data_IF_381491188883
#
_entry.id   IF_381491188883
#
_cell.length_a   1.000
_cell.length_b   1.000
_cell.length_c   1.000
_cell.angle_alpha   90.00
_cell.angle_beta   90.00
_cell.angle_gamma   90.00
#
_symmetry.space_group_name_H-M   'P 1'
#
loop_
_entity.id
_entity.type
_entity.pdbx_description
1 polymer ?
#
# COMPACT_ATOMS: atom_id res chain seq x y z
N UNK A 1 -22.83 -27.40 8.86
CA UNK A 1 -23.34 -27.38 7.40
C UNK A 1 -22.45 -25.94 7.35
N UNK A 2 -22.07 -26.46 6.03
CA UNK A 2 -20.74 -25.36 5.32
C UNK A 2 -21.34 -24.25 4.86
N UNK A 3 -22.14 -22.87 4.80
CA UNK A 3 -22.67 -22.21 4.34
C UNK A 3 -22.34 -22.15 2.21
N UNK A 4 -22.49 -22.55 1.79
CA UNK A 4 -22.82 -22.87 0.33
C UNK A 4 -23.30 -22.01 -0.37
N UNK A 5 -24.29 -20.50 0.37
CA UNK A 5 -24.69 -19.58 -0.20
C UNK A 5 -24.32 -18.14 0.11
N UNK A 6 -23.34 -18.35 1.36
CA UNK A 6 -22.35 -17.23 1.37
C UNK A 6 -21.20 -17.17 0.88
N UNK A 7 -20.54 -18.39 0.92
CA UNK A 7 -19.27 -19.00 -0.43
C UNK A 7 -19.78 -18.58 -1.48
N UNK A 8 -21.00 -18.63 -2.33
CA UNK A 8 -21.62 -18.37 -4.07
C UNK A 8 -21.46 -16.96 -4.11
N UNK A 9 -21.82 -16.28 -2.97
CA UNK A 9 -22.25 -14.78 -3.08
C UNK A 9 -20.64 -13.93 -3.08
N UNK A 10 -19.79 -14.29 -2.29
CA UNK A 10 -18.28 -14.19 -2.30
C UNK A 10 -17.71 -14.23 -3.65
N UNK A 11 -17.82 -15.50 -3.86
CA UNK A 11 -17.35 -16.06 -5.66
C UNK A 11 -17.61 -15.26 -6.51
N UNK A 12 -18.92 -14.79 -6.69
CA UNK A 12 -19.83 -13.72 -7.05
C UNK A 12 -19.00 -12.18 -7.40
N UNK A 13 -19.19 -11.66 -5.84
CA UNK A 13 -18.43 -10.83 -5.89
C UNK A 13 -16.88 -10.66 -6.71
N UNK A 14 -16.30 -11.51 -5.99
CA UNK A 14 -15.08 -11.49 -6.75
C UNK A 14 -14.59 -11.28 -8.12
N UNK A 15 -15.67 -12.32 -8.42
CA UNK A 15 -15.71 -12.38 -10.31
C UNK A 15 -16.13 -11.18 -10.87
N UNK A 16 -17.46 -10.17 -10.34
CA UNK A 16 -17.86 -8.84 -10.56
C UNK A 16 -16.57 -7.84 -10.54
N UNK A 17 -15.85 -7.86 -9.15
CA UNK A 17 -14.57 -6.99 -9.18
C UNK A 17 -13.94 -6.80 -10.09
N UNK A 18 -13.60 -8.62 -10.78
CA UNK A 18 -12.55 -8.75 -11.76
C UNK A 18 -12.90 -8.52 -13.20
N UNK A 19 -14.32 -8.18 -13.04
CA UNK A 19 -14.33 -7.93 -14.51
C UNK A 19 -14.86 -6.02 -14.32
N UNK A 20 -15.10 -5.42 -13.62
CA UNK A 20 -14.39 -4.18 -13.53
C UNK A 20 -13.59 -3.71 -13.58
N UNK A 21 -12.29 -4.05 -12.81
CA UNK A 21 -11.05 -3.82 -13.79
C UNK A 21 -10.45 -3.88 -14.69
N UNK A 22 -11.42 -4.79 -15.94
CA UNK A 22 -10.99 -5.07 -16.97
C UNK A 22 -11.83 -3.68 -17.96
N UNK A 23 -12.67 -3.10 -17.07
CA UNK A 23 -13.57 -1.45 -18.07
C UNK A 23 -12.47 -1.01 -18.46
N UNK A 24 -11.87 -0.52 -19.95
CA UNK A 24 -10.94 -0.17 -20.41
C UNK A 24 -11.46 1.80 -20.78
N UNK A 25 -12.84 1.48 -20.98
CA UNK A 25 -13.46 3.39 -21.43
C UNK A 25 -14.59 3.63 -20.31
N UNK A 26 -14.30 4.81 -20.03
CA UNK A 26 -14.53 5.36 -18.84
C UNK A 26 -16.25 6.00 -19.27
N UNK A 27 -17.52 5.42 -19.29
CA UNK A 27 -18.58 5.78 -20.02
C UNK A 27 -19.33 6.70 -19.14
N UNK A 28 -20.49 7.82 -19.74
CA UNK A 28 -20.44 8.89 -18.79
C UNK A 28 -21.24 8.87 -18.05
N UNK A 29 -21.75 7.29 -17.24
CA UNK A 29 -22.11 7.39 -16.02
C UNK A 29 -21.04 6.97 -14.85
N UNK A 30 -20.09 6.30 -15.39
CA UNK A 30 -19.28 5.90 -14.46
C UNK A 30 -18.59 6.23 -13.32
N UNK A 31 -17.91 7.74 -13.65
CA UNK A 31 -17.71 9.01 -13.08
C UNK A 31 -18.68 9.08 -11.82
N UNK A 32 -19.84 9.27 -12.22
CA UNK A 32 -21.25 9.84 -11.28
C UNK A 32 -21.58 8.81 -10.07
N UNK A 33 -21.63 7.65 -10.57
CA UNK A 33 -21.69 6.58 -9.21
C UNK A 33 -20.49 6.04 -8.74
N UNK A 34 -19.18 6.09 -9.07
CA UNK A 34 -17.84 6.47 -8.40
C UNK A 34 -17.69 7.38 -7.34
N UNK A 35 -18.10 7.99 -7.92
CA UNK A 35 -18.22 9.79 -6.29
C UNK A 35 -19.21 9.36 -5.74
N UNK A 36 -20.36 9.02 -6.27
CA UNK A 36 -21.56 9.09 -4.69
C UNK A 36 -21.64 8.29 -4.16
N UNK A 37 -20.36 6.48 -4.54
CA UNK A 37 -20.13 5.62 -4.05
C UNK A 37 -19.24 5.91 -2.91
N UNK A 38 -18.38 6.78 -3.81
CA UNK A 38 -17.04 7.13 -2.45
C UNK A 38 -17.45 7.67 -1.44
N UNK A 39 -18.78 8.85 -1.73
CA UNK A 39 -19.00 9.48 -0.46
C UNK A 39 -19.76 8.76 0.35
N UNK A 40 -21.14 7.96 0.10
CA UNK A 40 -21.37 6.63 0.54
C UNK A 40 -20.17 5.79 1.70
N UNK A 41 -19.25 5.47 1.11
CA UNK A 41 -18.29 4.92 1.54
C UNK A 41 -17.80 5.94 2.94
N UNK A 42 -16.98 7.06 2.68
CA UNK A 42 -16.37 7.53 3.93
C UNK A 42 -17.70 7.83 4.64
N UNK A 43 -19.03 8.14 4.54
CA UNK A 43 -20.03 8.40 5.50
C UNK A 43 -19.64 6.79 6.29
N UNK A 44 -19.82 5.70 5.70
CA UNK A 44 -19.50 4.17 6.35
C UNK A 44 -18.26 4.49 7.22
N UNK A 45 -17.07 4.58 6.64
CA UNK A 45 -16.04 4.80 7.47
C UNK A 45 -15.51 5.29 8.63
N UNK A 46 -16.65 6.36 8.11
CA UNK A 46 -16.43 7.53 10.32
C UNK A 46 -17.13 6.89 10.83
N UNK A 47 -18.67 6.13 10.28
CA UNK A 47 -18.89 5.69 11.52
C UNK A 47 -18.40 4.07 11.96
N UNK A 48 -17.80 3.56 11.22
CA UNK A 48 -17.01 2.48 11.54
C UNK A 48 -16.09 2.57 12.68
N UNK A 49 -15.13 3.76 12.41
CA UNK A 49 -14.12 3.94 13.16
C UNK A 49 -14.37 4.88 14.59
N UNK A 50 -15.80 4.98 15.12
CA UNK A 50 -16.37 5.98 16.30
C UNK A 50 -17.52 5.49 17.14
N UNK A 51 -17.26 3.59 16.30
CA UNK A 51 -18.29 3.01 16.98
C UNK A 51 -17.24 2.52 18.54
N UNK A 52 -18.07 2.42 19.74
CA UNK A 52 -19.69 2.50 19.36
C UNK A 52 -20.44 3.43 19.61
N UNK A 53 -19.61 4.50 19.93
CA UNK A 53 -19.74 6.35 20.45
C UNK A 53 -20.75 7.05 19.01
N UNK A 54 -20.28 6.41 17.55
CA UNK A 54 -20.76 6.97 16.60
C UNK A 54 -22.56 6.42 16.18
N UNK A 55 -22.53 5.61 17.38
CA UNK A 55 -24.49 5.40 17.06
C UNK A 55 -25.55 5.75 17.87
N UNK A 56 -24.74 6.52 18.57
CA UNK A 56 -25.84 6.90 19.61
C UNK A 56 -26.33 8.77 19.88
N UNK A 57 -26.01 9.10 18.73
CA UNK A 57 -27.02 10.62 18.97
C UNK A 57 -27.15 11.31 17.34
N UNK A 58 -28.58 11.25 17.47
CA UNK A 58 -28.96 12.27 16.70
C UNK A 58 -28.64 12.69 15.56
N UNK A 59 -27.85 12.11 14.51
CA UNK A 59 -27.94 13.03 13.13
C UNK A 59 -28.40 11.63 12.61
N UNK A 60 -29.42 12.13 11.48
CA UNK A 60 -30.43 10.85 10.75
C UNK A 60 -29.64 9.96 10.23
N UNK A 61 -29.63 9.08 10.87
CA UNK A 61 -28.98 7.95 9.98
C UNK A 61 -29.16 7.71 8.31
N UNK A 62 -28.46 7.97 7.45
CA UNK A 62 -29.00 7.92 5.85
C UNK A 62 -29.30 6.40 5.77
N UNK A 63 -30.58 5.83 5.36
CA UNK A 63 -31.05 4.62 5.09
C UNK A 63 -30.29 4.31 4.41
N UNK A 64 -29.10 3.41 4.03
CA UNK A 64 -28.88 2.53 3.10
C UNK A 64 -30.06 2.21 2.25
N UNK A 65 -29.34 2.46 0.69
CA UNK A 65 -30.48 2.74 -0.32
C UNK A 65 -31.72 1.00 -0.37
N UNK A 66 -30.87 -0.07 0.61
CA UNK A 66 -31.39 -1.14 0.37
C UNK A 66 -32.86 -1.92 1.94
N UNK A 67 -32.66 -0.61 2.99
CA UNK A 67 -33.19 -1.02 4.17
C UNK A 67 -34.66 -0.92 4.39
N UNK A 68 -35.14 -0.21 3.40
CA UNK A 68 -36.42 -0.06 3.06
C UNK A 68 -37.64 -1.08 2.86
N UNK A 69 -36.95 -2.32 2.84
CA UNK A 69 -37.83 -3.42 2.62
C UNK A 69 -37.62 -4.73 3.39
N UNK A 70 -36.83 -4.57 4.42
CA UNK A 70 -36.77 -5.83 5.08
C UNK A 70 -37.07 -5.98 7.07
N UNK A 71 -38.04 -4.71 7.42
CA UNK A 71 -38.63 -4.44 8.81
C UNK A 71 -39.23 -6.10 8.86
N UNK A 72 -39.08 -6.61 9.36
CA UNK A 72 -40.08 -8.02 10.17
C UNK A 72 -39.20 -8.61 11.41
N UNK A 73 -39.78 -7.97 12.83
CA UNK A 73 -38.82 -7.95 14.30
C UNK A 73 -38.24 -9.81 14.16
N UNK A 74 -37.47 -9.37 14.64
CA UNK A 74 -36.87 -10.56 15.89
C UNK A 74 -36.00 -9.48 16.77
N UNK A 75 -35.49 -10.08 17.88
CA UNK A 75 -35.31 -9.42 19.19
C UNK A 75 -33.75 -9.00 19.23
N UNK A 76 -34.38 -7.89 20.48
CA UNK A 76 -33.00 -6.86 20.22
C UNK A 76 -31.73 -6.64 20.80
N UNK A 77 -31.14 -7.66 21.00
CA UNK A 77 -29.28 -8.40 21.09
C UNK A 77 -28.85 -8.74 20.20
N UNK A 78 -29.49 -9.59 19.48
CA UNK A 78 -28.46 -10.41 18.49
C UNK A 78 -28.66 -9.56 16.76
N UNK A 79 -30.07 -8.97 17.01
CA UNK A 79 -30.14 -7.95 15.97
C UNK A 79 -29.10 -7.26 15.83
N UNK A 80 -28.40 -6.50 16.50
CA UNK A 80 -27.50 -5.23 16.21
C UNK A 80 -26.40 -5.65 15.85
N UNK A 81 -25.68 -7.20 16.71
CA UNK A 81 -24.41 -7.92 15.92
C UNK A 81 -24.46 -8.02 14.60
N UNK A 82 -25.66 -8.78 14.16
CA UNK A 82 -25.28 -8.90 13.17
C UNK A 82 -25.85 -7.76 11.57
N UNK A 83 -26.19 -7.05 12.15
CA UNK A 83 -26.64 -5.33 11.71
C UNK A 83 -25.36 -4.82 11.60
N UNK A 84 -24.16 -4.89 12.69
CA UNK A 84 -23.29 -4.46 12.31
C UNK A 84 -22.24 -5.21 11.19
N UNK A 85 -22.22 -6.53 11.05
CA UNK A 85 -21.45 -7.45 10.56
C UNK A 85 -21.75 -7.06 9.14
N UNK A 86 -22.99 -6.74 8.69
CA UNK A 86 -23.74 -6.11 7.66
C UNK A 86 -22.87 -5.57 7.09
N UNK A 87 -22.82 -4.40 8.00
CA UNK A 87 -22.32 -2.89 7.72
C UNK A 87 -20.98 -3.04 7.29
N UNK A 88 -20.15 -3.74 7.63
CA UNK A 88 -18.72 -4.26 7.97
C UNK A 88 -18.42 -4.74 6.52
N UNK A 89 -19.29 -6.02 5.92
CA UNK A 89 -19.48 -6.59 4.66
C UNK A 89 -19.90 -5.74 3.33
N UNK A 90 -20.92 -4.72 3.85
CA UNK A 90 -21.09 -3.62 2.68
C UNK A 90 -19.70 -2.38 2.98
N UNK A 91 -19.10 -2.52 3.33
CA UNK A 91 -18.14 -1.10 3.44
C UNK A 91 -17.33 -1.65 2.46
N UNK A 92 -16.74 -3.05 3.08
CA UNK A 92 -16.12 -4.18 2.47
C UNK A 92 -16.46 -4.20 0.54
N UNK A 93 -17.37 -4.29 0.66
CA UNK A 93 -18.13 -4.21 -0.83
C UNK A 93 -17.25 -3.33 -1.47
N UNK A 94 -18.05 -2.37 -0.61
CA UNK A 94 -17.80 -0.47 -1.69
C UNK A 94 -17.02 -0.44 -1.54
N UNK A 95 -15.64 -0.86 -0.72
CA UNK A 95 -13.89 -0.38 -0.82
C UNK A 95 -13.56 -1.55 -2.26
N UNK A 96 -13.85 -2.62 -1.97
CA UNK A 96 -13.62 -3.57 -3.40
C UNK A 96 -14.24 -2.69 -4.54
N UNK A 97 -15.14 -2.37 -4.93
CA UNK A 97 -15.88 -1.20 -5.95
C UNK A 97 -14.76 0.01 -6.47
N UNK A 98 -14.72 0.77 -5.09
CA UNK A 98 -13.65 1.76 -5.76
C UNK A 98 -12.55 1.68 -6.38
N UNK A 99 -11.63 0.50 -5.37
CA UNK A 99 -10.23 0.02 -6.20
C UNK A 99 -10.87 -0.77 -7.16
N UNK A 100 -11.49 -1.19 -7.65
CA UNK A 100 -11.74 -2.18 -9.14
C UNK A 100 -11.84 -1.13 -10.53
N UNK A 101 -12.55 -0.11 -10.45
CA UNK A 101 -13.30 1.35 -11.25
C UNK A 101 -12.36 2.32 -11.18
N UNK A 102 -11.65 2.76 -10.03
CA UNK A 102 -11.03 3.72 -10.02
C UNK A 102 -10.11 4.34 -10.84
N UNK A 103 -9.79 3.56 -11.66
CA UNK A 103 -8.89 3.78 -12.31
C UNK A 103 -9.67 3.90 -14.03
N UNK A 104 -10.45 4.32 -14.06
CA UNK A 104 -11.49 4.11 -15.50
C UNK A 104 -11.86 5.76 -15.03
N UNK A 105 -11.95 5.97 -13.73
CA UNK A 105 -12.43 7.50 -13.44
C UNK A 105 -11.03 8.62 -13.87
N UNK A 106 -9.98 8.38 -14.08
CA UNK A 106 -8.71 8.78 -14.02
C UNK A 106 -8.79 9.05 -15.76
N UNK A 107 -9.47 8.43 -16.58
CA UNK A 107 -9.24 8.38 -17.96
C UNK A 107 -9.90 9.83 -18.27
N UNK A 108 -10.95 10.05 -18.18
CA UNK A 108 -11.45 11.52 -18.71
C UNK A 108 -10.67 12.69 -18.45
N UNK A 109 -10.62 13.42 -19.00
CA UNK A 109 -9.61 14.72 -19.08
C UNK A 109 -10.90 15.59 -18.28
N UNK A 110 -10.60 16.78 -17.61
CA UNK A 110 -11.52 17.61 -16.87
C UNK A 110 -12.12 18.65 -17.44
N UNK A 111 -13.50 18.24 -17.82
CA UNK A 111 -13.90 19.39 -18.56
C UNK A 111 -13.85 20.82 -17.78
N UNK A 112 -13.70 21.69 -18.49
CA UNK A 112 -13.10 23.56 -18.55
C UNK A 112 -14.36 23.70 -17.29
N UNK A 113 -15.57 23.06 -17.75
CA UNK A 113 -17.16 23.45 -17.12
C UNK A 113 -17.18 23.81 -15.74
N UNK A 114 -16.18 22.54 -15.02
CA UNK A 114 -16.14 22.17 -13.61
C UNK A 114 -15.51 22.72 -12.62
N UNK A 115 -14.80 23.85 -13.34
CA UNK A 115 -14.04 24.45 -12.27
C UNK A 115 -15.18 25.64 -11.70
N UNK A 116 -16.10 26.05 -12.55
CA UNK A 116 -17.34 26.78 -11.80
C UNK A 116 -18.45 26.96 -10.77
N UNK A 117 -18.79 25.10 -10.51
CA UNK A 117 -19.59 24.45 -10.11
C UNK A 117 -19.34 24.32 -8.35
N UNK A 118 -18.23 23.73 -8.45
CA UNK A 118 -17.08 23.30 -7.22
C UNK A 118 -16.49 24.38 -6.33
N UNK A 119 -16.68 25.65 -6.38
CA UNK A 119 -15.83 25.96 -5.61
C UNK A 119 -16.51 26.96 -4.26
N UNK A 120 -17.73 26.21 -3.85
CA UNK A 120 -18.33 27.12 -2.83
C UNK A 120 -17.97 25.73 -1.15
N UNK A 121 -17.36 24.62 -1.36
CA UNK A 121 -17.10 23.89 -0.62
C UNK A 121 -15.83 23.63 -0.12
N UNK A 122 -14.73 24.09 -0.74
CA UNK A 122 -13.17 24.21 -0.78
C UNK A 122 -13.03 23.92 0.89
N UNK A 123 -13.63 24.40 1.94
CA UNK A 123 -12.72 25.43 3.05
C UNK A 123 -12.10 24.29 4.07
N UNK A 124 -12.37 23.09 3.81
CA UNK A 124 -11.99 21.84 5.09
C UNK A 124 -11.21 20.38 5.02
N UNK A 125 -10.25 20.98 3.45
CA UNK A 125 -9.29 19.79 3.18
C UNK A 125 -8.03 19.84 2.84
N UNK A 126 -7.38 20.61 3.81
CA UNK A 126 -5.39 20.99 3.17
C UNK A 126 -4.90 19.64 3.87
N UNK A 127 -4.17 18.92 3.24
CA UNK A 127 -3.64 18.06 2.76
C UNK A 127 -2.47 17.91 1.85
N UNK A 128 -1.54 18.63 1.46
CA UNK A 128 -0.56 18.32 0.80
C UNK A 128 -0.19 18.05 -0.47
N UNK A 129 0.00 19.24 -1.23
CA UNK A 129 0.44 19.78 -2.27
C UNK A 129 2.10 20.64 -2.13
N UNK A 130 3.09 20.37 -2.22
CA UNK A 130 4.26 22.10 -2.39
C UNK A 130 4.31 21.89 -3.28
N UNK A 131 4.61 23.20 -4.33
CA UNK A 131 4.98 24.04 -5.18
C UNK A 131 3.82 24.20 -6.62
N UNK A 132 3.67 25.29 -6.11
CA UNK A 132 2.88 26.49 -7.69
C UNK A 132 1.96 25.73 -8.69
N UNK A 133 1.23 24.99 -8.34
CA UNK A 133 0.00 24.73 -9.18
C UNK A 133 -1.33 24.51 -8.47
N UNK A 134 -2.48 25.52 -8.88
CA UNK A 134 -3.91 25.10 -8.16
C UNK A 134 -3.66 23.61 -7.88
N UNK A 135 -4.25 22.82 -6.83
CA UNK A 135 -4.01 21.63 -6.43
C UNK A 135 -5.47 21.52 -7.31
N UNK A 136 -5.46 21.12 -8.56
CA UNK A 136 -6.75 20.36 -9.47
C UNK A 136 -7.16 18.87 -8.43
N UNK A 137 -8.40 19.36 -8.06
CA UNK A 137 -9.19 18.40 -7.00
C UNK A 137 -9.50 17.37 -7.83
N UNK A 138 -8.87 15.72 -7.21
CA UNK A 138 -8.74 14.99 -7.73
C UNK A 138 -9.65 13.48 -7.04
N UNK A 139 -10.85 13.04 -6.88
CA UNK A 139 -11.87 12.30 -5.85
C UNK A 139 -10.98 11.01 -5.61
N UNK A 140 -10.45 10.67 -6.72
CA UNK A 140 -9.39 9.29 -6.74
C UNK A 140 -8.18 9.31 -5.92
N UNK A 141 -7.66 10.70 -5.61
CA UNK A 141 -6.44 10.70 -5.17
C UNK A 141 -6.76 10.71 -3.54
N UNK A 142 -8.11 11.60 -3.56
CA UNK A 142 -8.25 11.35 -2.22
C UNK A 142 -8.87 10.15 -1.29
N UNK A 143 -9.38 9.22 -2.53
CA UNK A 143 -10.19 7.93 -1.98
C UNK A 143 -8.83 7.48 -1.21
N UNK A 144 -8.00 7.06 -2.35
CA UNK A 144 -6.18 6.89 -2.09
C UNK A 144 -5.69 7.13 -1.08
N UNK A 145 -5.91 8.52 -0.51
CA UNK A 145 -4.96 9.15 0.60
C UNK A 145 -6.25 8.88 1.93
N UNK A 146 -7.37 8.56 2.07
CA UNK A 146 -8.34 8.19 3.02
C UNK A 146 -8.09 6.14 3.51
N UNK A 147 -8.00 6.08 2.07
CA UNK A 147 -8.03 3.72 2.19
C UNK A 147 -6.46 3.83 3.05
N UNK A 148 -5.34 4.74 3.17
CA UNK A 148 -4.17 4.08 3.23
C UNK A 148 -4.21 5.07 4.67
N UNK A 149 -5.20 5.74 5.08
CA UNK A 149 -5.22 6.08 6.91
C UNK A 149 -6.11 4.68 7.41
N UNK A 150 -7.07 3.77 6.54
CA UNK A 150 -7.70 2.76 7.13
C UNK A 150 -6.58 1.57 7.77
N UNK A 151 -5.34 1.36 6.51
CA UNK A 151 -4.04 0.24 7.08
C UNK A 151 -3.58 0.94 8.07
N UNK A 152 -4.34 1.87 9.12
CA UNK A 152 -3.72 2.47 10.57
C UNK A 152 -5.09 2.56 11.67
N UNK A 153 -6.25 1.82 11.20
CA UNK A 153 -7.67 1.72 11.94
C UNK A 153 -7.56 1.06 13.17
N UNK A 154 -7.51 2.13 14.09
CA UNK A 154 -7.15 1.86 15.38
C UNK A 154 -8.80 1.54 16.75
N UNK A 155 -9.92 1.00 15.61
CA UNK A 155 -11.01 0.93 16.21
C UNK A 155 -10.50 -0.80 17.08
N UNK A 156 -10.76 -0.83 18.19
CA UNK A 156 -10.82 -2.19 18.92
C UNK A 156 -11.35 -3.06 18.56
N UNK A 157 -12.59 -3.21 18.02
CA UNK A 157 -13.58 -4.21 17.75
C UNK A 157 -13.53 -4.80 15.76
N UNK A 158 -12.97 -3.79 15.50
CA UNK A 158 -12.68 -3.95 13.68
C UNK A 158 -11.61 -3.29 13.17
N UNK A 159 -11.00 -2.95 13.62
CA UNK A 159 -9.76 -2.51 13.41
C UNK A 159 -8.76 -3.43 12.94
N UNK A 160 -8.51 -4.21 13.44
CA UNK A 160 -7.80 -5.57 12.44
C UNK A 160 -7.95 -5.94 11.17
N UNK A 161 -9.47 -6.35 11.68
CA UNK A 161 -10.43 -6.90 10.08
C UNK A 161 -10.21 -5.48 8.83
N UNK A 162 -10.81 -4.52 9.38
CA UNK A 162 -10.56 -3.53 8.23
C UNK A 162 -8.80 -3.09 7.80
N UNK A 163 -8.34 -3.29 8.81
CA UNK A 163 -6.83 -3.31 8.17
C UNK A 163 -6.20 -4.43 7.46
N UNK A 164 -6.75 -5.38 7.79
CA UNK A 164 -6.59 -6.57 6.63
C UNK A 164 -7.48 -6.68 5.45
N UNK A 165 -8.68 -6.36 5.56
CA UNK A 165 -9.00 -6.20 4.20
C UNK A 165 -8.50 -5.40 3.60
N UNK A 166 -7.75 -3.63 3.72
CA UNK A 166 -7.16 -2.62 2.84
C UNK A 166 -6.20 -3.23 2.47
N UNK A 167 -5.39 -4.32 3.23
CA UNK A 167 -4.16 -4.23 2.94
C UNK A 167 -3.86 -5.80 1.56
N UNK A 168 -5.07 -6.39 1.78
CA UNK A 168 -5.22 -7.70 1.11
C UNK A 168 -5.71 -6.90 -0.29
N UNK A 169 -7.26 -6.19 -0.60
CA UNK A 169 -7.60 -5.59 -1.38
C UNK A 169 -6.74 -4.82 -2.34
N UNK A 170 -5.82 -3.33 -1.94
CA UNK A 170 -4.88 -2.83 -2.49
C UNK A 170 -3.90 -3.80 -2.81
N UNK A 171 -2.85 -4.82 -2.43
CA UNK A 171 -1.93 -5.56 -3.10
C UNK A 171 -2.49 -6.65 -4.16
N UNK A 172 -3.76 -7.10 -4.07
CA UNK A 172 -4.21 -8.14 -4.71
C UNK A 172 -5.53 -7.91 -5.85
N UNK A 173 -5.89 -6.71 -5.57
CA UNK A 173 -7.68 -6.43 -6.30
C UNK A 173 -7.83 -5.14 -6.93
N UNK A 174 -6.79 -3.85 -5.99
CA UNK A 174 -6.78 -2.75 -6.98
C UNK A 174 -6.71 -2.60 -8.33
N UNK A 175 -7.32 -1.89 -9.18
CA UNK A 175 -7.15 -1.97 -10.24
C UNK A 175 -5.33 -1.19 -11.09
N UNK A 176 -4.84 -1.46 -11.63
CA UNK A 176 -3.11 -1.08 -11.49
C UNK A 176 -3.44 0.13 -11.91
N UNK A 177 -3.96 0.80 -12.68
CA UNK A 177 -3.91 2.12 -13.15
C UNK A 177 -3.95 3.16 -11.73
N UNK A 178 -4.00 3.09 -10.76
CA UNK A 178 -3.95 3.82 -9.61
C UNK A 178 -2.69 3.61 -8.95
N UNK A 179 -2.42 2.65 -9.24
CA UNK A 179 -0.68 2.75 -8.56
C UNK A 179 -0.01 3.63 -8.77
N UNK A 180 0.53 4.56 -9.80
CA UNK A 180 1.08 5.52 -9.41
C UNK A 180 0.85 6.39 -8.49
N UNK A 181 -0.73 6.50 -8.22
CA UNK A 181 -1.35 7.39 -6.91
C UNK A 181 -0.83 6.66 -6.23
N UNK A 182 -1.14 5.62 -5.83
CA UNK A 182 -1.01 4.74 -4.31
C UNK A 182 0.48 4.78 -4.30
N UNK A 183 1.57 4.44 -4.64
CA UNK A 183 2.81 4.70 -4.64
C UNK A 183 3.27 5.85 -4.28
N UNK A 184 2.91 7.25 -4.97
CA UNK A 184 2.90 8.62 -4.24
C UNK A 184 2.78 9.11 -3.48
N UNK A 185 1.13 8.86 -2.65
CA UNK A 185 0.67 8.68 -1.51
C UNK A 185 1.83 7.79 -0.55
N UNK A 186 2.24 6.64 -1.10
CA UNK A 186 2.53 6.06 0.23
C UNK A 186 4.01 6.55 0.42
N UNK A 187 4.30 6.95 -0.56
CA UNK A 187 5.77 7.62 -0.53
C UNK A 187 5.85 8.75 0.53
N UNK A 188 5.18 9.40 0.02
CA UNK A 188 4.83 11.10 0.44
C UNK A 188 4.40 11.19 2.46
N UNK A 189 3.96 9.59 2.11
CA UNK A 189 3.92 9.02 4.11
C UNK A 189 4.70 8.72 4.71
N UNK A 190 5.41 7.88 3.78
CA UNK A 190 6.53 7.12 4.70
C UNK A 190 7.87 8.58 4.58
N UNK A 191 7.73 9.41 4.01
CA UNK A 191 8.85 10.30 3.77
C UNK A 191 8.63 11.47 5.11
N UNK A 192 8.03 11.71 5.64
CA UNK A 192 7.01 11.67 7.13
C UNK A 192 7.74 11.01 8.01
N UNK A 193 8.11 9.83 7.92
CA UNK A 193 8.63 9.49 9.13
C UNK A 193 10.13 9.44 9.30
N UNK A 194 10.54 10.73 8.79
CA UNK A 194 12.16 11.15 8.78
C UNK A 194 11.83 12.58 9.14
N UNK A 195 12.36 13.08 10.22
CA UNK A 195 12.47 14.48 10.72
C UNK A 195 13.21 15.60 9.82
N UNK A 196 12.71 16.72 10.39
CA UNK A 196 14.08 17.82 9.70
C UNK A 196 15.08 17.70 9.13
N UNK A 197 16.02 17.13 10.29
CA UNK A 197 17.02 16.57 10.27
C UNK A 197 17.56 15.07 9.36
N UNK A 198 16.52 14.47 9.15
CA UNK A 198 16.52 13.88 8.23
C UNK A 198 16.57 12.15 9.13
N UNK A 199 16.37 12.17 10.47
CA UNK A 199 16.79 11.25 11.48
C UNK A 199 15.65 10.57 11.72
N UNK A 200 15.22 9.26 11.74
CA UNK A 200 14.05 8.10 11.31
C UNK A 200 13.20 8.38 12.52
N UNK A 201 12.45 8.36 12.79
CA UNK A 201 11.31 8.36 13.83
C UNK A 201 10.84 7.14 13.80
N UNK A 202 11.10 6.29 14.63
CA UNK A 202 10.56 4.82 15.08
C UNK A 202 9.51 5.19 16.41
N UNK A 203 8.04 4.32 15.43
CA UNK A 203 6.95 4.72 16.25
C UNK A 203 6.21 3.58 15.97
N UNK A 204 5.19 2.59 16.70
CA UNK A 204 4.81 1.44 16.87
C UNK A 204 3.53 1.57 15.23
N UNK A 205 3.26 2.87 15.07
CA UNK A 205 2.17 3.49 14.03
C UNK A 205 2.99 3.31 12.66
N UNK A 206 4.13 4.10 12.91
CA UNK A 206 5.02 4.26 11.39
C UNK A 206 5.76 2.49 10.89
N UNK A 207 6.10 1.87 11.92
CA UNK A 207 6.64 0.79 11.69
C UNK A 207 4.97 -0.63 11.12
N UNK A 208 4.24 -0.27 11.78
CA UNK A 208 2.89 -0.68 11.31
C UNK A 208 2.54 -0.34 9.97
N UNK A 209 2.51 0.86 9.55
CA UNK A 209 2.04 1.18 8.34
C UNK A 209 3.69 0.68 7.12
N UNK A 210 4.86 1.17 7.40
CA UNK A 210 5.79 0.52 6.44
C UNK A 210 5.68 -1.49 6.63
N UNK A 211 5.16 -2.16 7.47
CA UNK A 211 4.95 -3.50 7.38
C UNK A 211 4.42 -3.97 6.78
N UNK A 212 2.45 -3.16 6.78
CA UNK A 212 1.84 -3.44 5.63
C UNK A 212 1.85 -2.41 4.17
N UNK A 213 2.94 -1.70 4.16
CA UNK A 213 3.37 -1.07 2.69
C UNK A 213 4.29 -2.06 2.50
N UNK A 214 5.37 -2.81 2.55
CA UNK A 214 6.11 -4.01 2.94
C UNK A 214 4.98 -5.44 1.91
N UNK A 215 4.04 -5.76 3.08
CA UNK A 215 3.11 -6.63 2.39
C UNK A 215 2.03 -6.17 0.79
N UNK A 216 2.21 -5.29 0.69
CA UNK A 216 1.42 -4.20 -0.54
C UNK A 216 2.36 -4.56 -1.47
N UNK A 217 3.56 -3.85 -0.95
CA UNK A 217 4.36 -3.95 -2.53
C UNK A 217 5.15 -5.75 -3.20
N UNK A 218 5.05 -6.74 -2.08
CA UNK A 218 5.15 -8.02 -2.08
C UNK A 218 3.93 -8.51 -3.40
N UNK A 219 2.39 -8.06 -2.50
CA UNK A 219 1.70 -8.77 -3.14
C UNK A 219 1.63 -8.57 -5.11
N UNK A 220 1.76 -6.85 -5.44
CA UNK A 220 1.80 -6.68 -6.43
C UNK A 220 2.95 -6.89 -7.08
N UNK A 221 4.28 -7.26 -6.77
CA UNK A 221 5.03 -7.55 -7.60
C UNK A 221 4.74 -8.99 -7.88
N UNK A 222 4.32 -9.63 -7.07
CA UNK A 222 3.97 -11.51 -7.36
C UNK A 222 2.69 -11.70 -8.09
N UNK A 223 2.22 -10.46 -7.87
CA UNK A 223 1.09 -10.98 -9.28
C UNK A 223 0.86 -11.18 -10.71
N UNK A 224 0.87 -12.43 -10.49
CA UNK A 224 0.81 -13.29 -12.06
C UNK A 224 -0.06 -13.16 -12.56
N UNK A 225 -1.18 -12.66 -12.64
CA UNK A 225 -2.71 -12.57 -12.85
C UNK A 225 -3.18 -12.23 -13.72
N UNK A 226 -1.72 -11.34 -14.79
CA UNK A 226 -1.60 -11.21 -16.48
C UNK A 226 -1.05 -11.84 -16.67
N UNK A 227 -1.05 -12.42 -17.72
CA UNK A 227 0.06 -13.01 -18.78
C UNK A 227 0.69 -11.38 -20.21
N UNK A 228 0.02 -10.42 -19.53
CA UNK A 228 0.67 -9.72 -20.28
C UNK A 228 1.28 -8.47 -19.09
N UNK A 229 2.41 -7.92 -19.31
CA UNK A 229 2.94 -7.25 -18.57
C UNK A 229 2.55 -5.99 -18.18
N UNK A 230 2.62 -5.32 -16.96
CA UNK A 230 1.51 -4.28 -16.22
C UNK A 230 2.18 -2.84 -17.06
N UNK A 231 1.81 -2.38 -17.56
CA UNK A 231 2.45 -1.08 -18.01
C UNK A 231 2.04 -0.06 -17.36
N UNK A 232 1.53 -0.64 -16.46
CA UNK A 232 1.37 1.09 -15.32
C UNK A 232 2.73 0.59 -14.23
N UNK A 233 3.74 -0.04 -14.00
CA UNK A 233 4.71 -0.44 -13.16
C UNK A 233 5.77 -0.08 -14.21
N UNK A 234 5.23 -0.20 -15.21
CA UNK A 234 6.97 0.78 -16.19
C UNK A 234 6.77 2.04 -16.35
N UNK A 235 6.02 2.46 -15.89
CA UNK A 235 6.24 4.09 -15.61
C UNK A 235 6.03 4.77 -14.61
N UNK A 236 5.85 4.10 -13.52
CA UNK A 236 6.10 4.80 -11.92
C UNK A 236 7.13 4.32 -11.52
N UNK A 237 8.14 5.10 -10.87
CA UNK A 237 9.38 4.92 -10.23
C UNK A 237 8.79 4.71 -9.18
N UNK A 238 9.44 3.42 -8.51
CA UNK A 238 9.22 2.83 -6.94
C UNK A 238 10.52 3.11 -6.18
N UNK A 239 11.80 3.44 -7.04
CA UNK A 239 12.42 3.70 -6.61
C UNK A 239 13.06 4.11 -5.64
N UNK A 240 12.37 5.26 -5.06
CA UNK A 240 12.71 6.45 -4.12
C UNK A 240 11.48 5.85 -2.73
N UNK A 241 10.36 5.57 -3.20
CA UNK A 241 9.60 4.63 -1.89
C UNK A 241 10.23 3.45 -1.26
N UNK A 242 10.61 2.60 -2.14
CA UNK A 242 11.37 1.23 -1.73
C UNK A 242 12.99 1.43 -0.72
N UNK A 243 14.09 2.85 -1.20
CA UNK A 243 14.61 3.51 -0.68
C UNK A 243 14.13 4.31 1.01
N UNK A 244 13.19 4.78 0.83
CA UNK A 244 13.08 5.32 2.16
C UNK A 244 12.38 3.84 3.06
N UNK A 245 11.85 2.95 2.20
CA UNK A 245 11.11 1.65 3.34
C UNK A 245 12.64 1.21 4.11
N UNK A 246 13.24 0.77 3.09
CA UNK A 246 14.87 0.65 3.49
C UNK A 246 15.28 1.11 4.47
N UNK A 247 15.64 2.45 4.41
CA UNK A 247 15.79 3.71 5.44
C UNK A 247 15.72 2.87 6.76
N UNK A 248 14.03 2.81 6.26
CA UNK A 248 13.41 3.24 8.06
C UNK A 248 13.28 1.83 8.69
N UNK A 249 13.66 0.45 7.98
CA UNK A 249 13.53 -0.29 8.24
C UNK A 249 15.14 -0.96 8.95
N UNK A 250 16.22 -0.34 8.21
CA UNK A 250 17.39 -0.42 8.95
C UNK A 250 17.61 0.21 10.00
N UNK A 251 16.60 0.98 10.80
CA UNK A 251 17.35 1.78 12.22
C UNK A 251 15.96 0.98 13.13
N UNK A 252 15.36 -0.44 12.73
CA UNK A 252 14.67 -1.12 13.79
C UNK A 252 15.75 -1.95 14.77
N UNK A 253 15.20 -1.86 16.13
CA UNK A 253 15.99 -3.00 16.39
C UNK A 253 15.63 -4.56 16.14
N UNK A 254 16.87 -5.24 16.36
CA UNK A 254 16.87 -6.85 16.68
C UNK A 254 15.57 -8.01 17.48
N UNK A 255 13.94 -7.09 17.14
CA UNK A 255 13.34 -7.50 17.96
C UNK A 255 12.43 -8.81 16.90
N UNK A 256 11.68 -9.74 17.66
CA UNK A 256 10.75 -11.08 16.22
C UNK A 256 10.41 -10.15 15.19
N UNK A 257 9.60 -9.07 15.08
CA UNK A 257 9.00 -8.35 15.00
C UNK A 257 9.70 -7.86 13.59
N UNK A 258 10.57 -6.99 14.10
CA UNK A 258 11.71 -6.35 13.34
C UNK A 258 12.21 -7.95 12.14
N UNK A 259 12.37 -8.71 12.89
CA UNK A 259 13.49 -9.55 12.26
C UNK A 259 12.38 -10.04 10.79
N UNK A 260 11.42 -10.32 11.31
CA UNK A 260 10.18 -10.68 9.98
C UNK A 260 10.44 -9.50 9.15
N UNK A 261 9.97 -8.36 9.34
CA UNK A 261 10.24 -7.22 8.41
C UNK A 261 10.70 -7.04 8.08
N UNK A 262 12.14 -7.46 8.10
CA UNK A 262 13.68 -7.15 7.46
C UNK A 262 13.86 -8.61 6.58
N UNK A 263 13.35 -9.66 6.65
CA UNK A 263 12.77 -10.65 6.17
C UNK A 263 11.79 -10.27 4.80
N UNK A 264 11.12 -10.09 5.17
CA UNK A 264 9.52 -9.59 4.28
C UNK A 264 10.12 -9.03 3.40
N UNK A 265 10.55 -7.88 3.73
CA UNK A 265 11.77 -6.43 2.69
C UNK A 265 12.44 -6.91 1.85
N UNK A 266 13.52 -8.27 2.51
CA UNK A 266 14.37 -8.92 1.40
C UNK A 266 13.95 -9.63 0.63
N UNK A 267 12.49 -10.34 0.16
CA UNK A 267 11.82 -10.96 -0.48
C UNK A 267 11.65 -10.09 -1.20
N UNK A 268 10.76 -8.86 -0.79
CA UNK A 268 10.22 -7.68 -1.94
C UNK A 268 11.40 -7.38 -2.78
N UNK A 269 12.88 -6.83 -2.06
CA UNK A 269 14.16 -6.70 -3.36
C UNK A 269 13.96 -7.34 -3.99
N UNK A 270 14.31 -8.97 -3.55
CA UNK A 270 14.60 -10.21 -4.73
C UNK A 270 13.33 -10.21 -5.74
N UNK A 271 12.04 -9.95 -5.31
CA UNK A 271 10.99 -9.99 -6.19
C UNK A 271 10.78 -8.40 -7.26
N UNK A 272 11.13 -7.67 -6.90
CA UNK A 272 11.78 -6.41 -7.82
C UNK A 272 12.64 -6.57 -8.83
N UNK A 273 13.89 -7.06 -8.19
CA UNK A 273 15.57 -8.04 -9.41
C UNK A 273 14.26 -8.33 -10.02
N UNK A 274 13.80 -9.76 -9.89
CA UNK A 274 13.30 -10.81 -11.03
C UNK A 274 12.50 -10.03 -11.69
N UNK A 275 11.67 -8.91 -11.49
CA UNK A 275 10.79 -8.50 -12.88
C UNK A 275 11.58 -7.18 -12.97
N UNK A 276 12.52 -6.82 -12.76
CA UNK A 276 13.89 -5.49 -13.27
C UNK A 276 13.34 -5.18 -14.46
N UNK A 277 12.75 -5.73 -15.35
CA UNK A 277 12.61 -5.36 -16.94
C UNK A 277 10.86 -4.99 -17.32
N UNK A 278 9.91 -4.79 -16.21
CA UNK A 278 8.96 -4.88 -16.09
C UNK A 278 8.76 -3.72 -14.95
N UNK A 279 9.84 -2.79 -14.71
CA UNK A 279 9.96 -2.09 -13.56
C UNK A 279 10.60 -0.79 -13.83
N UNK A 280 10.27 1.01 -13.94
CA UNK A 280 10.57 1.84 -14.03
C UNK A 280 11.83 2.46 -13.22
N UNK A 281 12.78 2.10 -13.81
CA UNK A 281 14.33 2.35 -12.91
C UNK A 281 14.71 3.66 -13.78
N UNK A 282 14.61 4.89 -12.82
CA UNK A 282 15.37 6.54 -13.57
C UNK A 282 17.04 6.06 -12.97
N UNK A 283 17.76 5.66 -11.96
CA UNK A 283 18.66 5.66 -11.38
C UNK A 283 18.99 4.12 -10.80
N UNK A 284 19.04 3.01 -11.82
CA UNK A 284 18.50 1.59 -11.36
C UNK A 284 20.12 1.11 -10.96
N UNK A 285 21.14 1.46 -11.48
CA UNK A 285 22.47 1.30 -10.48
C UNK A 285 22.97 1.59 -9.19
N UNK A 286 22.36 3.08 -9.21
CA UNK A 286 22.66 3.85 -7.97
C UNK A 286 21.51 3.13 -6.87
N UNK A 287 20.33 2.61 -7.06
CA UNK A 287 19.51 1.98 -6.17
C UNK A 287 19.82 0.96 -5.94
N UNK A 288 20.41 0.10 -6.74
CA UNK A 288 21.06 -1.41 -6.37
C UNK A 288 22.34 -0.93 -5.78
N UNK A 289 23.05 -0.48 -5.46
CA UNK A 289 24.20 0.18 -5.29
C UNK A 289 23.97 0.31 -3.43
N UNK A 290 23.05 1.18 -3.20
CA UNK A 290 22.00 1.92 -2.18
C UNK A 290 21.64 0.97 -1.31
N UNK A 291 20.58 0.18 -2.33
CA UNK A 291 19.95 -0.92 -1.38
C UNK A 291 20.92 -2.31 -0.94
N UNK A 292 22.35 -2.51 -1.76
CA UNK A 292 23.37 -3.78 -0.88
C UNK A 292 23.65 -2.87 0.28
N UNK A 293 23.80 -1.78 0.19
CA UNK A 293 24.77 -0.93 1.08
C UNK A 293 23.70 -1.04 2.67
N UNK A 294 22.25 -0.78 2.36
CA UNK A 294 21.70 -0.70 3.75
C UNK A 294 21.20 -2.54 4.11
N UNK A 295 21.22 -3.34 3.21
CA UNK A 295 20.76 -4.41 3.72
C UNK A 295 21.71 -5.48 4.38
N UNK A 296 23.02 -5.33 3.48
CA UNK A 296 24.06 -5.87 4.14
C UNK A 296 24.62 -4.94 5.68
N UNK A 297 24.07 -3.58 5.72
CA UNK A 297 24.87 -3.19 7.57
C UNK A 297 24.04 -4.16 8.21
N UNK A 298 22.57 -4.42 8.10
CA UNK A 298 22.17 -4.33 9.89
C UNK A 298 22.29 -5.98 9.65
N UNK A 299 23.01 -6.85 8.46
CA UNK A 299 23.41 -8.42 9.03
C UNK A 299 24.45 -8.27 9.73
N UNK A 300 25.47 -7.50 8.83
CA UNK A 300 26.85 -7.87 9.45
C UNK A 300 26.92 -7.26 10.68
N UNK A 301 26.09 -6.15 11.12
CA UNK A 301 26.00 -5.79 12.78
C UNK A 301 25.37 -6.71 14.05
N UNK A 302 25.11 -7.79 13.50
CA UNK A 302 24.30 -9.01 14.20
C UNK A 302 25.03 -9.58 15.11
N UNK A 303 25.91 -9.62 13.85
CA UNK A 303 27.49 -10.67 14.48
C UNK A 303 28.32 -10.24 15.98
N UNK A 304 28.24 -8.55 16.16
CA UNK A 304 28.45 -8.41 17.37
C UNK A 304 28.07 -8.54 18.58
N UNK A 305 27.11 -8.89 18.56
CA UNK A 305 26.05 -9.26 19.96
C UNK A 305 25.67 -10.73 20.23
N UNK A 306 26.70 -11.02 20.25
CA UNK A 306 26.71 -12.76 20.68
C UNK A 306 26.21 -12.37 22.45
N UNK A 307 25.10 -12.38 22.84
CA UNK A 307 24.37 -12.80 23.97
C UNK A 307 24.17 -14.20 24.11
N UNK A 308 24.01 -14.65 24.94
CA UNK A 308 23.78 -16.18 24.63
C UNK A 308 22.67 -16.95 24.43
N UNK A 309 22.52 -18.08 23.71
CA UNK A 309 21.74 -18.32 22.94
C UNK A 309 20.07 -18.05 23.43
N UNK A 310 19.82 -17.11 23.26
CA UNK A 310 17.59 -16.75 23.71
C UNK A 310 16.88 -17.58 22.38
N UNK A 311 16.88 -18.98 23.24
CA UNK A 311 16.11 -20.30 23.05
C UNK A 311 16.53 -20.83 21.46
N UNK A 312 15.89 -21.71 21.40
CA UNK A 312 16.40 -22.34 19.51
C UNK A 312 15.48 -21.67 19.02
N UNK A 313 14.74 -21.19 19.35
CA UNK A 313 13.24 -20.43 18.24
C UNK A 313 13.93 -19.32 17.35
N UNK A 314 15.17 -18.80 18.15
CA UNK A 314 15.98 -17.40 17.49
C UNK A 314 17.05 -17.68 17.09
N UNK A 315 17.67 -18.75 16.68
CA UNK A 315 18.68 -19.26 15.83
C UNK A 315 17.79 -19.79 14.69
N UNK A 316 16.62 -20.06 14.71
CA UNK A 316 15.88 -20.10 13.10
C UNK A 316 15.34 -18.72 12.57
N UNK A 317 15.23 -18.21 13.47
CA UNK A 317 14.48 -17.03 12.42
C UNK A 317 15.21 -16.18 12.29
N UNK A 318 16.75 -15.86 12.46
CA UNK A 318 17.69 -15.11 12.16
C UNK A 318 18.14 -15.83 11.29
N UNK A 319 18.33 -17.30 11.12
CA UNK A 319 18.56 -18.19 9.90
C UNK A 319 17.93 -17.70 8.75
N UNK A 320 16.56 -17.55 8.79
CA UNK A 320 15.62 -17.60 7.74
C UNK A 320 16.05 -15.60 7.19
N UNK A 321 16.22 -14.94 8.17
CA UNK A 321 16.59 -13.21 7.80
C UNK A 321 17.48 -13.23 6.95
N UNK A 322 19.23 -14.28 7.38
CA UNK A 322 20.40 -14.51 6.78
C UNK A 322 19.95 -14.78 5.16
N UNK A 323 19.35 -16.04 5.00
CA UNK A 323 19.32 -16.52 3.78
C UNK A 323 18.17 -15.15 2.77
N UNK A 324 16.93 -14.91 3.14
CA UNK A 324 16.19 -13.87 2.54
C UNK A 324 17.27 -12.66 2.39
N UNK A 325 17.94 -12.59 3.04
CA UNK A 325 19.58 -11.15 2.81
C UNK A 325 20.14 -11.80 1.64
N UNK A 326 20.70 -12.49 2.45
CA UNK A 326 21.73 -13.07 0.84
C UNK A 326 21.08 -13.52 -0.38
N UNK A 327 19.76 -14.10 -0.65
CA UNK A 327 19.36 -14.08 -1.76
C UNK A 327 18.90 -12.59 -2.72
N UNK A 328 18.41 -12.05 -1.84
CA UNK A 328 18.35 -10.30 -1.98
C UNK A 328 19.62 -9.81 -2.50
N UNK A 329 20.40 -9.55 -2.19
CA UNK A 329 21.64 -9.31 -2.07
C UNK A 329 22.72 -9.70 -3.69
N UNK A 330 22.10 -11.13 -3.30
CA UNK A 330 22.92 -11.83 -4.91
C UNK A 330 22.02 -11.02 -5.92
N UNK A 331 20.28 -11.03 -6.13
CA UNK A 331 19.78 -10.74 -6.90
C UNK A 331 20.15 -9.34 -7.35
N UNK A 332 20.56 -8.17 -6.37
CA UNK A 332 20.96 -7.06 -6.46
C UNK A 332 22.27 -6.78 -7.44
N UNK A 333 23.20 -7.97 -7.29
CA UNK A 333 24.51 -8.09 -7.28
C UNK A 333 24.37 -8.43 -8.75
N UNK A 334 23.54 -9.07 -9.28
CA UNK A 334 23.63 -10.05 -10.87
C UNK A 334 23.46 -9.05 -11.66
N UNK A 335 24.34 -9.02 -12.34
CA UNK A 335 24.69 -8.01 -13.95
C UNK A 335 24.65 -6.66 -13.26
N UNK A 336 25.04 -6.46 -12.20
CA UNK A 336 25.77 -5.10 -11.79
C UNK A 336 27.29 -4.88 -11.90
N UNK A 337 27.58 -3.83 -13.32
CA UNK A 337 28.89 -3.64 -13.42
C UNK A 337 29.56 -2.84 -12.25
N UNK A 338 31.08 -3.76 -11.52
CA UNK A 338 31.91 -3.40 -10.89
C UNK A 338 32.03 -1.80 -11.18
N UNK A 339 31.78 -0.55 -10.50
CA UNK A 339 32.17 1.12 -10.67
C UNK A 339 33.11 1.21 -9.90
N UNK A 340 33.76 2.04 -10.30
CA UNK A 340 35.34 2.60 -9.41
C UNK A 340 34.68 3.40 -8.30
N UNK A 341 35.28 2.90 -6.83
CA UNK A 341 35.06 3.82 -5.40
C UNK A 341 34.99 5.53 -5.85
N UNK A 342 33.78 5.97 -5.40
CA UNK A 342 33.71 7.71 -5.79
C UNK A 342 34.74 8.40 -5.18
N UNK A 343 36.25 8.45 -5.73
CA UNK A 343 37.40 9.14 -5.88
C UNK A 343 37.48 9.92 -6.65
N UNK A 344 37.25 11.31 -5.98
CA UNK A 344 37.87 12.59 -6.35
C UNK A 344 38.83 12.21 -7.74
N UNK A 345 38.15 12.71 -8.99
CA UNK A 345 38.82 13.07 -10.18
C UNK A 345 39.34 11.89 -11.34
N UNK A 346 39.14 11.24 -12.06
CA UNK A 346 40.04 10.53 -12.92
C UNK A 346 38.59 9.76 -13.89
N UNK A 347 39.08 9.62 -15.48
CA UNK A 347 38.45 8.53 -16.27
C UNK A 347 37.90 7.86 -16.21
N UNK A 348 36.62 7.50 -16.13
CA UNK A 348 35.66 6.58 -15.33
C UNK A 348 36.14 5.03 -16.03
N UNK A 349 36.73 5.61 -17.20
CA UNK A 349 37.02 4.35 -18.77
C UNK A 349 38.56 3.88 -17.65
N UNK A 350 39.26 4.29 -17.63
CA UNK A 350 40.77 3.90 -16.77
C UNK A 350 40.55 3.29 -15.38
N UNK A 351 39.55 3.98 -14.73
CA UNK A 351 39.06 3.32 -13.10
C UNK A 351 38.34 1.83 -13.39
N UNK A 352 37.45 1.94 -14.60
CA UNK A 352 37.33 -0.17 -14.58
C UNK A 352 38.05 -0.52 -15.45
N UNK A 353 39.19 -0.03 -15.99
CA UNK A 353 40.05 -0.86 -16.84
C UNK A 353 41.19 -1.44 -15.48
N UNK A 354 41.42 -0.96 -14.58
CA UNK A 354 41.85 -1.07 -13.25
C UNK A 354 41.35 -2.16 -12.32
N UNK A 355 40.22 -2.41 -12.54
CA UNK A 355 39.29 -3.04 -11.51
C UNK A 355 39.52 -4.84 -12.23
N UNK A 356 39.88 -5.11 -13.22
CA UNK A 356 39.79 -6.02 -14.10
C UNK A 356 41.19 -6.53 -14.38
N UNK A 357 42.25 -6.18 -14.30
CA UNK A 357 43.73 -6.01 -13.86
C UNK A 357 44.14 -6.71 -12.54
N UNK A 358 43.51 -7.43 -11.46
CA UNK A 358 43.67 -7.69 -10.40
C UNK A 358 43.25 -9.34 -10.15
#
# INVERSE_FOLDING_TARGET
MIDISATGSAALQKRIMALLRKIEHCANGVQPVWEETFRCWDSVCKLLQKYPKGFGAGEEAIEPLHRAAAKRRVSHHTSTEHDIDMQIQEWANITSFLCALGGVCLQRRPSILWTTVHSHDSRKYNVLANSSQEVQYCPVTQFIGQLLRLLLCSNERFGSQIQCHVKQLVGNEMSPALYPILFDQIKAIVDKFFDQQQQVMLTDINTQFVEHTIFIMKSILDNKKSDQPCEHLSTTSIEGLMLAIVRYVRHLDMTVLSVHIKTKLCQVVDAMMRRRDDLAFRQEMKFRNKMVEYVTDWVLGTSHQIAPPLRADASSITRELDQACMEAVAALLKGLPLQPEESDRGDLMEAKSQLFLK
#
